data_IF_809284027711
#
_entry.id   IF_809284027711
#
_cell.length_a   1.000
_cell.length_b   1.000
_cell.length_c   1.000
_cell.angle_alpha   90.00
_cell.angle_beta   90.00
_cell.angle_gamma   90.00
#
_symmetry.space_group_name_H-M   'P 1'
#
loop_
_entity.id
_entity.type
_entity.pdbx_description
1 polymer ?
#
# COMPACT_ATOMS: atom_id res chain seq x y z
N UNK A 1 -70.91 29.75 22.95
CA UNK A 1 -69.26 29.38 23.27
C UNK A 1 -68.23 28.73 22.58
N UNK A 2 -67.42 29.74 21.80
CA UNK A 2 -66.39 29.02 20.64
C UNK A 2 -65.17 28.58 21.58
N UNK A 3 -64.51 28.14 21.19
CA UNK A 3 -63.32 27.55 21.35
C UNK A 3 -62.44 27.95 19.84
N UNK A 4 -61.57 28.75 20.05
CA UNK A 4 -60.50 28.95 19.17
C UNK A 4 -59.04 27.68 19.75
N UNK A 5 -58.71 26.79 18.80
CA UNK A 5 -58.04 25.73 18.69
C UNK A 5 -56.80 26.72 17.88
N UNK A 6 -55.62 27.15 18.59
CA UNK A 6 -54.64 27.34 17.92
C UNK A 6 -53.14 26.22 17.88
N UNK A 7 -53.64 25.95 16.42
CA UNK A 7 -52.47 25.17 15.40
C UNK A 7 -51.10 25.38 15.80
N UNK A 8 -50.49 24.84 16.43
CA UNK A 8 -48.37 25.07 16.66
C UNK A 8 -48.35 24.59 15.83
N UNK A 9 -47.47 25.29 14.30
CA UNK A 9 -47.01 24.65 13.33
C UNK A 9 -45.63 23.70 13.64
N UNK A 10 -45.29 22.61 13.77
CA UNK A 10 -44.04 22.40 13.72
C UNK A 10 -43.61 22.54 12.75
N UNK A 11 -42.32 23.10 12.87
CA UNK A 11 -41.31 23.10 11.18
C UNK A 11 -40.51 22.18 11.94
N UNK A 12 -40.56 20.95 10.92
CA UNK A 12 -39.22 19.93 10.84
C UNK A 12 -38.44 20.23 9.92
N UNK A 13 -37.03 20.80 10.67
CA UNK A 13 -35.99 20.50 10.27
C UNK A 13 -35.23 19.40 9.70
N UNK A 14 -35.35 19.17 8.26
CA UNK A 14 -34.89 18.09 7.62
C UNK A 14 -33.60 18.68 8.08
N UNK A 15 -32.78 18.27 8.47
CA UNK A 15 -30.93 18.30 8.06
C UNK A 15 -30.23 17.11 7.37
N UNK A 16 -30.04 17.61 6.55
CA UNK A 16 -29.28 17.16 5.16
C UNK A 16 -27.80 16.41 5.65
N UNK A 17 -27.65 15.86 6.42
CA UNK A 17 -26.64 14.84 6.73
C UNK A 17 -25.77 14.40 5.10
N UNK A 18 -25.00 15.59 5.19
CA UNK A 18 -24.02 15.44 3.71
C UNK A 18 -23.11 14.28 4.15
N UNK A 19 -22.95 12.96 3.95
CA UNK A 19 -22.27 12.07 4.17
C UNK A 19 -20.86 12.66 3.08
N UNK A 20 -20.26 12.84 3.92
CA UNK A 20 -18.89 13.35 2.80
C UNK A 20 -18.29 11.77 2.54
N UNK A 21 -18.53 11.00 1.23
CA UNK A 21 -17.85 9.79 1.32
C UNK A 21 -16.62 10.31 1.73
N UNK A 22 -15.57 10.02 1.60
CA UNK A 22 -14.35 10.19 1.80
C UNK A 22 -13.62 8.99 0.91
N UNK A 23 -13.53 9.66 0.00
CA UNK A 23 -13.17 8.16 -1.18
C UNK A 23 -11.69 8.49 -1.24
N UNK A 24 -11.26 6.87 -0.04
CA UNK A 24 -9.52 6.47 -0.43
C UNK A 24 -8.89 6.84 -1.68
N UNK A 25 -8.29 8.00 -1.79
CA UNK A 25 -7.70 8.79 -2.79
C UNK A 25 -6.40 7.56 -2.67
N UNK A 26 -7.21 6.54 -4.12
CA UNK A 26 -6.09 5.62 -4.42
C UNK A 26 -4.47 6.34 -4.93
N UNK A 27 -3.75 6.01 -4.57
CA UNK A 27 -1.99 6.65 -4.53
C UNK A 27 -1.78 6.04 -5.87
N UNK A 28 -2.14 6.95 -7.40
CA UNK A 28 -1.84 6.42 -8.35
C UNK A 28 -0.17 6.30 -8.35
N UNK A 29 0.45 4.89 -9.10
CA UNK A 29 1.63 5.36 -9.12
C UNK A 29 1.72 6.20 -10.10
N UNK A 30 3.84 6.88 -10.24
CA UNK A 30 3.61 7.95 -11.30
C UNK A 30 4.49 7.44 -12.25
N UNK A 31 4.55 8.43 -13.38
CA UNK A 31 5.35 8.00 -14.75
C UNK A 31 7.11 8.62 -13.81
N UNK A 32 7.69 7.78 -14.52
CA UNK A 32 9.17 8.23 -14.16
C UNK A 32 9.96 8.24 -15.44
N UNK A 33 11.16 9.06 -15.00
CA UNK A 33 11.55 9.68 -16.09
C UNK A 33 13.15 8.69 -16.00
N UNK A 34 13.59 8.06 -17.05
CA UNK A 34 15.20 7.57 -17.29
C UNK A 34 15.85 8.49 -15.86
N UNK A 35 15.94 9.69 -15.71
CA UNK A 35 16.58 10.39 -14.81
C UNK A 35 16.41 9.75 -13.29
N UNK A 36 14.82 10.04 -13.05
CA UNK A 36 14.54 9.51 -11.71
C UNK A 36 14.79 8.29 -11.61
N UNK A 37 14.77 7.02 -12.46
CA UNK A 37 15.20 5.85 -12.50
C UNK A 37 16.36 5.47 -11.98
N UNK A 38 17.25 6.05 -12.65
CA UNK A 38 18.95 6.12 -12.15
C UNK A 38 19.23 7.09 -10.77
N UNK A 39 18.65 8.13 -10.36
CA UNK A 39 18.70 9.02 -9.05
C UNK A 39 19.25 8.07 -8.08
N UNK A 40 20.25 8.63 -7.02
CA UNK A 40 20.33 7.80 -5.67
C UNK A 40 18.86 7.60 -4.99
N UNK A 41 18.63 6.50 -4.51
CA UNK A 41 17.44 6.06 -3.58
C UNK A 41 17.83 7.35 -2.27
N UNK A 42 16.71 8.11 -1.99
CA UNK A 42 16.53 8.93 -1.09
C UNK A 42 15.35 8.64 -0.32
N UNK A 43 14.22 9.74 -0.55
CA UNK A 43 13.16 8.88 0.42
C UNK A 43 11.94 8.30 -0.73
N UNK A 44 12.65 7.73 -1.58
CA UNK A 44 12.18 6.93 -2.25
C UNK A 44 12.71 5.63 -2.63
N UNK A 45 12.16 4.58 -2.89
CA UNK A 45 12.73 3.32 -3.10
C UNK A 45 11.63 2.53 -4.07
N UNK A 46 12.55 3.36 -5.72
CA UNK A 46 11.24 2.83 -6.70
C UNK A 46 11.62 1.47 -7.52
N UNK A 47 12.06 1.23 -7.43
CA UNK A 47 13.33 0.10 -7.87
C UNK A 47 13.42 -1.04 -6.93
N UNK A 48 13.96 -2.35 -7.06
CA UNK A 48 14.45 -3.77 -6.20
C UNK A 48 15.40 -3.36 -5.62
N UNK A 49 16.36 -2.46 -6.60
CA UNK A 49 17.43 -2.31 -6.15
C UNK A 49 17.73 -0.81 -5.54
N UNK A 50 16.62 0.32 -5.53
CA UNK A 50 16.82 1.01 -5.35
C UNK A 50 16.75 2.26 -6.34
N UNK A 51 17.58 1.68 -7.20
CA UNK A 51 17.55 2.95 -8.86
C UNK A 51 18.02 1.27 -10.07
N UNK A 52 18.35 1.77 -11.35
CA UNK A 52 19.02 1.25 -12.15
C UNK A 52 20.09 0.47 -12.03
N UNK A 53 20.90 0.97 -11.64
CA UNK A 53 22.04 0.46 -11.14
C UNK A 53 22.50 -0.32 -9.84
N UNK A 54 20.91 -1.15 -9.17
CA UNK A 54 21.15 -1.86 -8.31
C UNK A 54 21.77 -1.40 -7.15
N UNK A 55 22.28 -0.69 -6.57
CA UNK A 55 22.94 -0.37 -5.85
C UNK A 55 23.11 -0.50 -4.58
N UNK A 56 21.36 -1.17 -4.16
CA UNK A 56 21.00 -1.11 -2.69
C UNK A 56 21.53 -0.29 -1.74
N UNK A 57 21.37 1.46 -1.82
CA UNK A 57 22.10 2.07 -0.99
C UNK A 57 21.37 2.88 -0.97
N UNK A 58 20.96 3.37 0.35
CA UNK A 58 20.34 4.73 0.36
C UNK A 58 21.24 5.94 1.29
N UNK A 59 21.14 6.86 0.60
CA UNK A 59 21.63 8.38 1.07
C UNK A 59 21.21 9.12 2.46
N UNK A 60 20.35 8.21 3.12
CA UNK A 60 19.08 8.82 4.10
C UNK A 60 20.34 8.22 5.61
N UNK A 61 20.72 9.19 6.16
CA UNK A 61 21.11 9.43 7.12
C UNK A 61 20.76 9.49 8.89
N UNK A 62 19.42 9.59 8.68
CA UNK A 62 18.66 9.56 9.93
C UNK A 62 19.30 8.64 11.14
N UNK A 63 19.17 7.09 10.26
CA UNK A 63 19.43 6.13 11.22
C UNK A 63 20.91 6.15 11.11
N UNK A 64 21.69 5.93 12.13
CA UNK A 64 23.13 5.49 12.35
C UNK A 64 23.75 4.52 13.19
N UNK A 65 24.63 4.35 13.36
CA UNK A 65 25.37 3.52 14.81
C UNK A 65 25.11 3.94 16.37
N UNK A 66 24.53 5.29 16.38
CA UNK A 66 24.98 6.22 17.70
C UNK A 66 23.44 6.08 18.39
N UNK A 67 22.30 5.87 17.10
CA UNK A 67 20.96 6.24 17.48
C UNK A 67 20.22 4.52 16.69
N UNK A 68 20.45 3.70 16.46
CA UNK A 68 19.86 2.39 15.84
C UNK A 68 19.61 1.62 16.73
N UNK A 69 20.56 1.80 18.25
CA UNK A 69 19.67 0.99 19.27
C UNK A 69 18.40 1.15 19.71
N UNK A 70 17.92 2.21 19.24
CA UNK A 70 16.64 2.85 20.35
C UNK A 70 15.81 2.63 19.06
N UNK A 71 16.09 2.03 17.98
CA UNK A 71 14.52 2.28 17.48
C UNK A 71 13.59 0.94 17.83
N UNK A 72 12.51 2.02 17.52
CA UNK A 72 10.91 1.09 17.98
C UNK A 72 10.18 1.22 16.43
N UNK A 73 9.72 0.26 16.73
CA UNK A 73 8.51 -0.24 15.62
C UNK A 73 7.06 0.97 15.48
N UNK A 74 7.05 1.86 14.66
CA UNK A 74 6.32 2.54 14.50
C UNK A 74 4.53 2.21 14.03
N UNK A 75 4.58 1.35 13.28
CA UNK A 75 2.96 0.20 13.35
C UNK A 75 3.54 -0.98 13.11
N UNK A 76 2.52 -1.96 12.85
CA UNK A 76 2.32 -3.49 12.49
C UNK A 76 1.19 -3.32 11.80
N UNK A 77 1.01 -3.75 10.21
CA UNK A 77 -0.21 -4.54 9.66
C UNK A 77 -0.04 -5.72 9.47
N UNK A 78 -1.01 -6.46 9.23
CA UNK A 78 -1.66 -7.49 9.14
C UNK A 78 -1.74 -7.79 7.81
N UNK A 79 -1.43 -8.58 6.58
CA UNK A 79 -1.41 -8.74 5.65
C UNK A 79 -2.87 -9.71 5.10
N UNK A 80 -4.14 -9.81 5.00
CA UNK A 80 -5.14 -10.61 4.99
C UNK A 80 -4.90 -10.95 3.44
N UNK A 81 -5.75 -12.46 3.95
CA UNK A 81 -5.39 -12.97 1.94
C UNK A 81 -4.16 -13.85 1.80
N UNK A 82 -3.05 -13.48 2.50
CA UNK A 82 -1.74 -13.57 2.57
C UNK A 82 -1.89 -15.37 3.18
N UNK A 83 -1.41 -16.25 1.90
CA UNK A 83 -1.44 -17.36 2.21
C UNK A 83 0.06 -17.80 3.33
N UNK A 84 -0.19 -18.82 4.30
CA UNK A 84 1.19 -19.04 5.51
C UNK A 84 1.60 -20.63 5.48
N UNK A 85 1.14 -21.34 4.49
CA UNK A 85 1.79 -22.13 4.39
C UNK A 85 3.40 -22.44 3.73
N UNK A 86 3.72 -23.49 3.44
CA UNK A 86 5.19 -24.00 3.53
C UNK A 86 5.63 -23.72 1.61
N UNK A 87 4.06 -23.54 0.91
CA UNK A 87 4.30 -23.95 -0.54
C UNK A 87 4.30 -22.17 -0.73
N UNK A 88 4.03 -21.08 0.02
CA UNK A 88 4.32 -19.49 -0.73
C UNK A 88 5.40 -19.15 0.08
N UNK A 89 6.38 -18.32 -0.90
CA UNK A 89 7.56 -17.90 -0.41
C UNK A 89 7.25 -15.97 -0.68
N UNK A 90 7.12 -15.73 0.35
CA UNK A 90 7.43 -13.51 -0.12
C UNK A 90 8.76 -13.50 -0.14
N UNK A 91 9.73 -13.36 -1.52
CA UNK A 91 10.71 -12.95 -1.80
C UNK A 91 11.02 -11.67 -2.10
N UNK A 92 9.64 -10.42 -2.36
CA UNK A 92 9.81 -9.30 -2.87
C UNK A 92 10.48 -8.08 -1.79
N UNK A 93 11.54 -7.11 -2.51
CA UNK A 93 11.57 -6.24 -2.01
C UNK A 93 9.91 -5.05 -2.58
N UNK A 94 9.83 -4.30 -0.94
CA UNK A 94 9.31 -3.08 -1.11
C UNK A 94 9.06 -1.83 -2.20
N UNK A 95 8.35 -1.16 -2.63
CA UNK A 95 8.89 -0.28 -3.35
C UNK A 95 8.22 0.70 -2.36
N UNK A 96 8.90 1.82 -2.00
CA UNK A 96 8.23 3.01 -1.88
C UNK A 96 8.22 4.29 -2.29
N UNK A 97 7.01 5.01 -2.90
CA UNK A 97 7.29 5.93 -3.23
C UNK A 97 5.81 7.06 -2.72
N UNK A 98 6.67 8.28 -2.79
CA UNK A 98 5.33 9.18 -2.01
C UNK A 98 4.86 9.06 -0.75
N UNK A 99 5.32 8.40 -0.11
CA UNK A 99 4.82 7.76 1.32
C UNK A 99 3.69 6.32 1.25
N UNK A 100 3.49 6.07 -0.04
CA UNK A 100 3.03 4.19 -0.05
C UNK A 100 4.44 3.39 0.23
N UNK A 101 3.77 2.47 0.46
CA UNK A 101 4.66 1.19 0.15
C UNK A 101 3.86 0.43 -0.47
N UNK A 102 4.35 -0.34 -1.77
CA UNK A 102 3.83 -1.38 -2.54
C UNK A 102 4.60 -2.73 -2.14
N UNK A 103 3.74 -4.11 -1.95
CA UNK A 103 4.40 -4.92 -1.96
C UNK A 103 3.32 -5.98 -2.27
N UNK A 104 4.16 -7.33 -2.44
CA UNK A 104 3.26 -8.34 -3.31
C UNK A 104 3.81 -9.83 -2.23
N UNK A 105 2.68 -10.78 -0.86
CA UNK A 105 2.78 -11.46 -0.89
C UNK A 105 3.21 -12.85 -1.59
N UNK A 106 3.71 -13.92 -0.63
CA UNK A 106 3.85 -15.44 -1.59
C UNK A 106 2.92 -15.85 -2.27
N UNK A 107 1.22 -15.48 -1.74
CA UNK A 107 0.63 -16.11 -3.08
C UNK A 107 0.24 -14.72 -4.55
N UNK A 108 1.48 -13.60 -4.40
CA UNK A 108 0.53 -12.97 -5.83
C UNK A 108 -0.17 -11.53 -5.04
N UNK A 109 -1.00 -11.96 -3.67
CA UNK A 109 -1.13 -10.52 -3.70
C UNK A 109 -0.69 -9.32 -3.39
N UNK A 110 -1.29 -8.37 -4.01
CA UNK A 110 -0.56 -7.25 -4.05
C UNK A 110 -1.13 -6.15 -3.41
N UNK A 111 -0.36 -5.26 -2.28
CA UNK A 111 -0.95 -4.35 -0.98
C UNK A 111 -0.27 -3.14 -1.52
N UNK A 112 -0.88 -2.01 -1.44
CA UNK A 112 -0.26 -0.52 -1.06
C UNK A 112 -0.73 0.26 0.10
N UNK A 113 0.10 0.16 1.20
CA UNK A 113 -0.19 0.49 2.66
C UNK A 113 0.47 2.41 2.39
N UNK A 114 -0.22 2.78 3.34
CA UNK A 114 0.62 4.31 3.58
C UNK A 114 1.69 4.36 4.61
N UNK A 115 2.78 4.57 4.49
CA UNK A 115 3.98 4.55 5.40
C UNK A 115 4.32 5.27 6.47
N UNK A 116 3.29 6.22 6.71
CA UNK A 116 3.45 6.68 8.00
C UNK A 116 2.46 5.62 8.93
N UNK A 117 1.05 5.38 8.61
CA UNK A 117 0.79 4.64 9.68
C UNK A 117 -0.04 2.99 9.02
N UNK A 118 0.79 2.73 8.07
CA UNK A 118 0.32 1.38 7.98
C UNK A 118 -0.72 0.56 7.20
N UNK A 119 -1.29 1.95 7.22
CA UNK A 119 -2.71 1.75 6.72
C UNK A 119 -2.79 0.99 5.33
N UNK A 120 -3.96 -0.36 5.07
CA UNK A 120 -4.06 -0.70 3.55
C UNK A 120 -4.79 0.13 2.92
N UNK A 121 -3.94 0.62 1.72
CA UNK A 121 -4.65 1.42 1.15
C UNK A 121 -5.67 1.50 0.18
N UNK A 122 -4.67 -0.33 -0.46
CA UNK A 122 -5.68 -0.57 -1.53
C UNK A 122 -5.14 -2.38 -1.31
N UNK A 123 -5.61 -3.22 -1.75
CA UNK A 123 -5.45 -4.91 -2.29
C UNK A 123 -5.72 -5.08 -3.72
N UNK A 124 -4.74 -5.79 -4.03
CA UNK A 124 -5.24 -7.03 -6.05
C UNK A 124 -4.87 -8.28 -5.19
N UNK A 125 -6.34 -9.05 -4.78
CA UNK A 125 -6.21 -10.71 -4.82
C UNK A 125 -5.71 -11.43 -6.06
N UNK A 126 -4.81 -12.11 -6.29
CA UNK A 126 -4.09 -12.42 -7.03
C UNK A 126 -5.01 -13.64 -7.48
N UNK A 127 -6.10 -14.54 -7.01
CA UNK A 127 -6.62 -15.54 -6.90
C UNK A 127 -6.02 -16.59 -7.85
N UNK A 128 -4.77 -17.26 -7.00
CA UNK A 128 -3.99 -18.34 -8.38
C UNK A 128 -4.94 -19.18 -8.25
N UNK A 129 -4.62 -20.12 -9.23
CA UNK A 129 -5.26 -21.50 -9.11
C UNK A 129 -4.58 -22.30 -8.00
N UNK A 130 -5.02 -22.92 -7.03
CA UNK A 130 -4.43 -23.63 -6.35
C UNK A 130 -3.65 -25.22 -6.49
N UNK A 131 -4.64 -25.69 -7.67
CA UNK A 131 -4.43 -27.09 -8.28
C UNK A 131 -3.06 -27.01 -9.09
N UNK A 132 -2.47 -25.77 -9.20
CA UNK A 132 -0.66 -25.65 -10.40
C UNK A 132 0.55 -26.40 -8.84
N UNK A 133 0.68 -27.38 -9.05
CA UNK A 133 2.16 -27.92 -7.96
C UNK A 133 2.98 -28.33 -9.01
N UNK A 134 3.02 -27.72 -10.56
CA UNK A 134 4.46 -28.07 -11.14
C UNK A 134 4.82 -26.62 -10.75
N UNK A 135 5.22 -25.77 -10.13
CA UNK A 135 5.98 -24.66 -10.00
C UNK A 135 7.09 -24.97 -9.09
N UNK A 136 8.62 -24.53 -9.63
CA UNK A 136 10.22 -25.03 -9.14
C UNK A 136 9.44 -23.68 -7.59
N UNK A 137 10.10 -25.14 -6.14
CA UNK A 137 10.83 -23.69 -5.08
C UNK A 137 8.94 -23.81 -4.32
N UNK A 138 8.26 -23.95 -5.13
CA UNK A 138 6.56 -23.53 -4.10
C UNK A 138 6.69 -22.42 -5.39
N UNK A 139 5.32 -21.48 -4.29
CA UNK A 139 4.80 -20.03 -4.66
C UNK A 139 5.51 -19.11 -4.44
N UNK A 140 6.23 -18.39 -5.42
CA UNK A 140 7.56 -17.13 -5.13
C UNK A 140 6.76 -16.01 -5.61
N UNK A 141 6.85 -14.63 -4.65
CA UNK A 141 6.59 -13.52 -5.53
C UNK A 141 8.10 -13.08 -5.00
N UNK A 142 8.60 -12.21 -6.01
CA UNK A 142 9.69 -11.54 -6.02
C UNK A 142 9.54 -10.03 -6.00
N UNK A 143 8.08 -9.60 -6.01
CA UNK A 143 7.94 -8.13 -5.59
C UNK A 143 7.09 -7.40 -6.66
N UNK A 144 7.06 -6.08 -7.11
CA UNK A 144 6.58 -5.53 -7.81
C UNK A 144 7.07 -4.52 -8.38
N UNK A 145 6.80 -3.84 -9.73
CA UNK A 145 7.63 -2.99 -9.81
C UNK A 145 6.11 -1.53 -10.62
N UNK A 146 6.52 -0.49 -10.16
CA UNK A 146 5.96 0.82 -10.77
C UNK A 146 6.08 1.71 -11.38
N UNK A 147 5.56 2.14 -12.51
CA UNK A 147 5.09 2.82 -13.56
C UNK A 147 4.42 3.15 -14.30
N UNK A 148 3.90 4.14 -15.13
CA UNK A 148 2.98 4.67 -15.84
C UNK A 148 1.96 4.39 -15.46
N UNK A 149 1.78 5.01 -14.18
CA UNK A 149 0.41 4.83 -13.45
C UNK A 149 -0.28 3.81 -12.99
N UNK A 150 0.52 2.48 -13.15
CA UNK A 150 0.31 1.09 -13.02
C UNK A 150 0.96 0.82 -11.64
N UNK A 151 0.69 -0.66 -11.61
CA UNK A 151 1.65 -1.98 -10.51
C UNK A 151 1.46 -2.77 -11.63
N UNK A 152 3.21 -3.49 -11.52
CA UNK A 152 2.97 -4.70 -12.79
C UNK A 152 3.27 -5.68 -11.20
N UNK A 153 2.66 -6.75 -11.60
CA UNK A 153 3.42 -8.21 -10.68
C UNK A 153 3.44 -9.22 -11.50
N UNK A 154 4.35 -10.07 -11.39
CA UNK A 154 4.61 -11.46 -12.22
C UNK A 154 3.61 -12.14 -11.38
N UNK A 155 3.02 -13.35 -12.55
CA UNK A 155 1.90 -14.58 -11.60
C UNK A 155 2.69 -15.76 -12.64
#
# INVERSE_FOLDING_TARGET
MRIDVKRAGLAALAGFLCSASAFAQTATPPKFSAKDLAAPAAGHWITNGGNLYNQRYSTLALINKDNVARLKPAWRTHLNGSATDSKYSAQGQPIVYDGVIYLSTGANDVFALDADTGKILWTYEAHLDQGITVVCCGWESRGVAIGEGKVFAGQ
#
